data_IF_421096011982
#
_entry.id   IF_421096011982
#
_cell.length_a   1.000
_cell.length_b   1.000
_cell.length_c   1.000
_cell.angle_alpha   90.00
_cell.angle_beta   90.00
_cell.angle_gamma   90.00
#
_symmetry.space_group_name_H-M   'P 1'
#
loop_
_entity.id
_entity.type
_entity.pdbx_description
1 polymer ?
#
# COMPACT_ATOMS: atom_id res chain seq x y z
N UNK A 1 4.22 -25.90 23.13
CA UNK A 1 5.16 -26.13 21.65
C UNK A 1 3.60 -26.32 20.48
N UNK A 2 3.26 -25.49 20.21
CA UNK A 2 1.83 -25.47 19.24
C UNK A 2 2.68 -24.56 17.75
N UNK A 3 2.97 -25.19 16.84
CA UNK A 3 2.41 -24.89 15.07
C UNK A 3 2.99 -23.40 14.98
N UNK A 4 4.39 -23.60 14.50
CA UNK A 4 5.02 -22.74 13.32
C UNK A 4 4.13 -23.00 12.25
N UNK A 5 3.30 -22.97 11.41
CA UNK A 5 3.11 -23.67 10.32
C UNK A 5 2.66 -22.15 9.66
N UNK A 6 3.45 -21.65 9.35
CA UNK A 6 3.47 -20.09 8.38
C UNK A 6 3.06 -21.31 7.29
N UNK A 7 1.55 -20.90 6.96
CA UNK A 7 1.17 -21.61 5.80
C UNK A 7 1.72 -21.43 4.23
N UNK A 8 3.09 -21.76 3.57
CA UNK A 8 3.40 -21.55 2.48
C UNK A 8 2.92 -21.35 1.39
N UNK A 9 1.85 -22.10 1.36
CA UNK A 9 0.75 -22.21 0.22
C UNK A 9 0.13 -21.16 0.29
N UNK A 10 -0.79 -20.29 1.46
CA UNK A 10 -1.69 -19.24 1.76
C UNK A 10 -0.40 -17.98 1.30
N UNK A 11 0.66 -18.19 1.91
CA UNK A 11 1.57 -16.83 0.97
C UNK A 11 1.72 -16.58 -0.41
N UNK A 12 1.83 -17.99 -0.76
CA UNK A 12 2.23 -18.15 -2.50
C UNK A 12 0.75 -17.68 -2.82
N UNK A 13 -0.51 -18.47 -2.88
CA UNK A 13 -1.57 -17.81 -3.22
C UNK A 13 -1.93 -16.55 -3.15
N UNK A 14 -1.71 -16.07 -2.10
CA UNK A 14 -1.48 -14.43 -1.29
C UNK A 14 -0.81 -13.48 -2.77
N UNK A 15 -0.13 -13.75 -2.43
CA UNK A 15 1.24 -13.12 -3.81
C UNK A 15 0.62 -13.16 -4.84
N UNK A 16 0.44 -14.37 -5.66
CA UNK A 16 0.02 -14.21 -6.91
C UNK A 16 -1.37 -13.35 -7.23
N UNK A 17 -2.28 -13.87 -6.48
CA UNK A 17 -3.33 -13.40 -6.34
C UNK A 17 -3.49 -11.27 -6.25
N UNK A 18 -2.35 -11.30 -5.51
CA UNK A 18 -2.12 -9.88 -5.75
C UNK A 18 -1.32 -9.05 -6.64
N UNK A 19 -0.05 -9.81 -6.94
CA UNK A 19 0.78 -9.47 -8.36
C UNK A 19 -0.11 -9.82 -9.81
N UNK A 20 -0.96 -10.51 -10.14
CA UNK A 20 -1.86 -10.64 -10.92
C UNK A 20 -3.03 -9.30 -10.93
N UNK A 21 -3.60 -8.83 -9.83
CA UNK A 21 -4.52 -7.76 -9.05
C UNK A 21 -4.01 -6.43 -9.69
N UNK A 22 -2.93 -6.32 -9.27
CA UNK A 22 -2.32 -5.34 -9.46
C UNK A 22 -1.22 -4.72 -11.04
N UNK A 23 -0.86 -5.90 -11.23
CA UNK A 23 -0.22 -5.90 -13.06
C UNK A 23 -1.48 -5.52 -13.57
N UNK A 24 -2.53 -6.16 -13.81
CA UNK A 24 -3.86 -5.50 -13.98
C UNK A 24 -4.56 -4.28 -14.01
N UNK A 25 -4.29 -3.91 -12.92
CA UNK A 25 -4.70 -2.28 -12.57
C UNK A 25 -3.25 -1.42 -13.14
N UNK A 26 -2.56 -1.49 -12.84
CA UNK A 26 -0.92 -0.81 -13.55
C UNK A 26 -1.70 -0.94 -15.06
N UNK A 27 -1.52 -1.83 -15.98
CA UNK A 27 -1.75 -1.97 -17.15
C UNK A 27 -3.03 -1.20 -17.57
N UNK A 28 -4.21 -1.14 -16.67
CA UNK A 28 -5.47 -0.55 -16.89
C UNK A 28 -5.86 1.25 -17.50
N UNK A 29 -4.77 1.50 -16.94
CA UNK A 29 -4.81 3.65 -17.17
C UNK A 29 -3.85 2.98 -18.64
N UNK A 30 -3.09 2.76 -18.91
CA UNK A 30 -1.99 2.84 -20.67
C UNK A 30 -3.44 2.50 -21.54
N UNK A 31 -3.51 0.79 -20.97
CA UNK A 31 -5.02 0.26 -22.14
C UNK A 31 -6.09 1.43 -22.36
N UNK A 32 -6.27 1.86 -21.78
CA UNK A 32 -7.81 2.70 -21.73
C UNK A 32 -7.04 4.11 -22.65
N UNK A 33 -5.94 4.38 -22.11
CA UNK A 33 -5.47 5.60 -23.03
C UNK A 33 -5.12 5.32 -24.25
N UNK A 34 -4.61 4.32 -24.51
CA UNK A 34 -4.24 3.81 -25.88
C UNK A 34 -5.40 3.32 -26.57
N UNK A 35 -6.84 2.75 -25.77
CA UNK A 35 -7.97 1.92 -26.67
C UNK A 35 -8.53 3.43 -26.97
N UNK A 36 -9.02 4.48 -25.89
CA UNK A 36 -9.18 5.97 -26.31
C UNK A 36 -8.94 6.41 -27.46
N UNK A 37 -7.38 6.54 -27.69
CA UNK A 37 -7.19 7.08 -29.02
C UNK A 37 -6.80 6.26 -30.07
N UNK A 38 -6.86 4.89 -29.97
CA UNK A 38 -7.01 3.95 -31.14
C UNK A 38 -8.65 4.66 -32.00
N UNK A 39 -9.52 4.19 -31.16
CA UNK A 39 -10.89 4.20 -31.31
C UNK A 39 -11.03 5.86 -31.93
N UNK A 40 -11.16 6.97 -31.45
CA UNK A 40 -11.80 8.14 -31.47
C UNK A 40 -10.72 9.14 -32.32
N UNK A 41 -9.67 8.75 -32.32
CA UNK A 41 -8.65 9.72 -32.75
C UNK A 41 -8.32 10.84 -32.17
N UNK A 42 -8.61 10.99 -30.94
CA UNK A 42 -8.75 12.52 -30.06
C UNK A 42 -8.19 11.82 -28.39
N UNK A 43 -7.09 12.31 -28.54
CA UNK A 43 -6.09 12.29 -27.11
C UNK A 43 -7.01 12.62 -26.05
N UNK A 44 -7.69 13.28 -25.67
CA UNK A 44 -8.56 13.60 -24.86
C UNK A 44 -9.33 13.10 -24.37
N UNK A 45 -9.97 11.48 -25.15
CA UNK A 45 -11.16 10.65 -24.40
C UNK A 45 -10.31 9.56 -23.62
N UNK A 46 -8.98 9.24 -23.94
CA UNK A 46 -7.84 8.50 -22.84
C UNK A 46 -7.79 8.86 -21.58
N UNK A 47 -7.15 9.97 -22.22
CA UNK A 47 -6.39 11.27 -20.91
C UNK A 47 -7.82 11.27 -19.64
N UNK A 48 -9.28 11.47 -20.53
CA UNK A 48 -10.44 11.78 -19.60
C UNK A 48 -10.85 10.19 -19.05
N UNK A 49 -10.62 9.25 -19.50
CA UNK A 49 -10.76 8.18 -19.09
C UNK A 49 -9.95 7.64 -17.68
N UNK A 50 -8.95 7.82 -18.18
CA UNK A 50 -8.19 7.93 -17.08
C UNK A 50 -7.99 8.88 -15.45
N UNK A 51 -8.22 10.09 -16.30
CA UNK A 51 -8.24 11.07 -15.09
C UNK A 51 -10.02 10.58 -14.41
N UNK A 52 -10.87 10.09 -15.23
CA UNK A 52 -12.11 9.56 -14.19
C UNK A 52 -11.69 8.66 -13.05
N UNK A 53 -10.97 7.62 -13.74
CA UNK A 53 -10.66 6.27 -12.83
C UNK A 53 -9.78 6.69 -11.57
N UNK A 54 -8.93 7.55 -12.10
CA UNK A 54 -7.88 7.47 -10.80
C UNK A 54 -8.41 8.46 -10.05
N UNK A 55 -9.12 9.67 -9.85
CA UNK A 55 -9.94 10.48 -9.15
C UNK A 55 -11.09 9.30 -8.29
N UNK A 56 -11.83 8.81 -9.07
CA UNK A 56 -12.89 8.09 -7.98
C UNK A 56 -11.65 6.89 -7.34
N UNK A 57 -10.69 6.43 -7.72
CA UNK A 57 -10.03 5.51 -6.68
C UNK A 57 -9.64 6.08 -5.80
N UNK A 58 -9.04 7.68 -5.61
CA UNK A 58 -9.05 8.59 -4.70
C UNK A 58 -9.54 8.76 -3.82
N UNK A 59 -11.15 9.20 -3.95
CA UNK A 59 -12.39 8.95 -2.81
C UNK A 59 -12.67 7.69 -2.35
N UNK A 60 -12.37 6.43 -3.27
CA UNK A 60 -12.82 5.26 -2.69
C UNK A 60 -12.81 4.46 -1.46
N UNK A 61 -11.42 4.81 -1.34
CA UNK A 61 -10.44 4.04 -0.16
C UNK A 61 -11.44 4.33 0.91
N UNK A 62 -11.59 5.28 1.11
CA UNK A 62 -12.07 5.55 2.99
C UNK A 62 -13.24 4.59 2.78
N UNK A 63 -14.24 4.93 1.68
CA UNK A 63 -16.09 4.30 1.67
C UNK A 63 -15.34 2.66 1.83
N UNK A 64 -14.73 1.97 0.85
CA UNK A 64 -14.43 0.73 0.43
C UNK A 64 -13.71 -0.11 1.83
N UNK A 65 -12.44 0.65 2.37
CA UNK A 65 -12.18 0.30 3.81
C UNK A 65 -12.82 -0.05 4.73
N UNK A 66 -14.54 1.09 5.19
CA UNK A 66 -15.17 1.07 5.77
C UNK A 66 -15.95 0.23 5.62
N UNK A 67 -16.27 -0.38 4.29
CA UNK A 67 -16.76 -1.91 3.85
C UNK A 67 -16.50 -3.23 4.32
N UNK A 68 -14.95 -3.30 3.96
CA UNK A 68 -13.98 -4.55 4.37
C UNK A 68 -13.73 -4.58 5.69
N UNK A 69 -13.89 -3.50 6.59
CA UNK A 69 -14.16 -4.00 8.09
C UNK A 69 -15.13 -4.11 8.81
N UNK A 70 -16.62 -3.36 8.05
CA UNK A 70 -18.01 -4.02 8.74
C UNK A 70 -18.32 -5.58 7.97
N UNK A 71 -17.05 -6.15 6.90
CA UNK A 71 -17.65 -7.09 6.60
C UNK A 71 -17.21 -8.79 7.41
N UNK A 72 -18.25 -9.25 7.24
CA UNK A 72 -18.07 -11.00 8.05
C UNK A 72 -17.44 -11.87 7.32
N UNK A 73 -17.40 -10.97 5.83
CA UNK A 73 -16.30 -11.75 4.97
C UNK A 73 -15.56 -10.98 3.87
N UNK A 74 -14.67 -10.60 4.40
CA UNK A 74 -13.94 -9.23 3.58
C UNK A 74 -12.92 -9.97 2.89
N UNK A 75 -12.72 -11.10 2.40
CA UNK A 75 -12.02 -12.49 1.32
C UNK A 75 -13.41 -12.47 0.38
N UNK A 76 -14.82 -12.73 0.47
CA UNK A 76 -15.70 -12.69 -0.81
C UNK A 76 -15.93 -11.24 -1.21
N UNK A 77 -16.11 -10.04 -0.57
CA UNK A 77 -15.77 -8.45 -0.47
C UNK A 77 -15.32 -7.88 -1.44
N UNK A 78 -13.88 -7.98 -0.96
CA UNK A 78 -12.49 -8.25 -1.91
C UNK A 78 -12.74 -8.99 -3.17
N UNK A 79 -12.86 -9.95 -3.55
CA UNK A 79 -13.41 -10.90 -5.05
C UNK A 79 -14.63 -10.14 -5.55
N UNK A 80 -15.43 -9.43 -4.83
CA UNK A 80 -16.21 -8.64 -5.85
C UNK A 80 -16.19 -7.41 -5.91
N UNK A 81 -15.30 -6.91 -5.61
CA UNK A 81 -14.71 -5.20 -5.68
C UNK A 81 -14.23 -5.46 -6.54
N UNK A 82 -12.97 -6.83 -6.82
CA UNK A 82 -12.35 -7.04 -8.30
C UNK A 82 -13.16 -7.57 -9.28
N UNK A 83 -14.31 -8.39 -9.23
CA UNK A 83 -14.88 -8.47 -10.11
C UNK A 83 -15.49 -7.44 -10.89
N UNK A 84 -16.11 -6.48 -9.62
CA UNK A 84 -16.66 -5.05 -10.57
C UNK A 84 -15.51 -4.08 -11.11
N UNK A 85 -14.68 -4.25 -10.69
CA UNK A 85 -13.39 -2.75 -11.13
C UNK A 85 -13.30 -4.47 -12.79
N UNK A 86 -12.96 -5.15 -12.62
CA UNK A 86 -12.53 -5.75 -14.53
C UNK A 86 -14.04 -5.60 -14.81
N UNK A 87 -15.06 -6.18 -14.48
CA UNK A 87 -16.11 -5.87 -15.17
C UNK A 87 -16.43 -3.99 -15.88
N UNK A 88 -16.13 -2.88 -14.73
CA UNK A 88 -16.44 -1.93 -15.25
C UNK A 88 -15.05 -1.82 -16.28
N UNK A 89 -13.93 -2.33 -16.59
CA UNK A 89 -13.09 -2.15 -17.46
C UNK A 89 -13.44 -2.46 -18.69
N UNK A 90 -14.07 -3.64 -18.55
CA UNK A 90 -14.60 -4.59 -19.77
C UNK A 90 -15.74 -3.72 -20.38
N UNK A 91 -16.48 -2.96 -19.64
CA UNK A 91 -17.52 -1.85 -20.19
C UNK A 91 -17.40 -0.76 -20.44
N UNK A 92 -16.01 -0.23 -20.38
CA UNK A 92 -15.40 0.53 -20.53
C UNK A 92 -14.90 0.80 -21.96
N UNK A 93 -13.98 -0.66 -22.32
CA UNK A 93 -14.05 -1.13 -23.43
C UNK A 93 -14.93 -1.14 -24.52
N UNK A 94 -15.94 -1.77 -23.92
CA UNK A 94 -17.37 -1.77 -24.81
C UNK A 94 -18.04 -0.18 -25.18
N UNK A 95 -18.29 0.28 -24.78
CA UNK A 95 -18.97 1.49 -24.55
C UNK A 95 -17.84 3.00 -25.15
N UNK A 96 -16.35 3.05 -25.52
CA UNK A 96 -15.65 3.51 -26.24
C UNK A 96 -15.95 3.46 -27.51
N UNK A 97 -16.05 4.49 -28.10
CA UNK A 97 -16.67 5.14 -29.52
C UNK A 97 -17.96 4.68 -29.74
N UNK A 98 -18.84 4.70 -28.76
CA UNK A 98 -20.36 4.34 -28.59
C UNK A 98 -21.09 4.59 -27.53
N UNK A 99 -20.48 5.35 -26.71
CA UNK A 99 -21.11 6.18 -25.83
C UNK A 99 -20.25 7.85 -25.67
N UNK A 100 -20.92 8.83 -25.27
CA UNK A 100 -20.59 10.17 -25.36
C UNK A 100 -19.63 10.21 -23.75
N UNK A 101 -18.52 11.07 -23.51
CA UNK A 101 -17.27 11.56 -23.07
C UNK A 101 -17.76 11.21 -21.86
N UNK A 102 -19.38 11.83 -21.32
CA UNK A 102 -20.15 12.01 -20.03
C UNK A 102 -20.45 10.36 -19.32
N UNK A 103 -21.34 9.72 -20.17
CA UNK A 103 -21.37 8.02 -19.98
C UNK A 103 -20.04 7.57 -19.66
N UNK A 104 -19.05 7.58 -20.79
CA UNK A 104 -17.99 7.25 -20.82
C UNK A 104 -17.05 7.39 -19.03
N UNK A 105 -17.20 8.91 -18.79
CA UNK A 105 -16.34 9.31 -17.79
C UNK A 105 -17.54 8.63 -16.01
N UNK A 106 -18.64 8.42 -16.65
CA UNK A 106 -19.59 7.96 -15.67
C UNK A 106 -19.30 6.42 -14.91
N UNK A 107 -19.38 5.91 -15.92
CA UNK A 107 -18.45 4.23 -15.94
C UNK A 107 -16.89 3.89 -15.27
N UNK A 108 -16.17 5.02 -15.90
CA UNK A 108 -14.87 5.39 -15.16
C UNK A 108 -14.96 6.03 -13.88
N UNK A 109 -15.49 6.28 -13.35
CA UNK A 109 -15.69 7.02 -12.19
C UNK A 109 -16.25 5.90 -11.03
N UNK A 110 -17.28 4.88 -11.65
CA UNK A 110 -17.62 3.97 -10.70
C UNK A 110 -17.04 2.68 -10.90
N UNK A 111 -16.12 2.43 -11.96
CA UNK A 111 -15.41 1.46 -11.78
C UNK A 111 -13.79 1.78 -11.21
N UNK A 112 -13.85 3.41 -10.89
CA UNK A 112 -12.53 3.84 -10.10
C UNK A 112 -12.65 3.65 -8.74
N UNK A 113 -13.96 3.66 -8.26
CA UNK A 113 -14.48 3.56 -6.52
C UNK A 113 -13.97 2.42 -6.24
N UNK A 114 -13.99 1.34 -7.07
CA UNK A 114 -12.90 -0.10 -6.73
C UNK A 114 -11.73 -0.44 -6.85
N UNK A 115 -10.65 0.64 -7.37
CA UNK A 115 -9.53 0.43 -7.52
C UNK A 115 -8.68 0.18 -5.95
N UNK A 116 -9.09 1.17 -5.10
CA UNK A 116 -8.31 0.93 -3.90
C UNK A 116 -8.80 -0.22 -3.47
N UNK A 117 -9.35 -1.02 -3.57
CA UNK A 117 -9.53 -2.70 -3.43
C UNK A 117 -8.55 -3.56 -3.79
N UNK A 118 -7.98 -3.28 -4.94
CA UNK A 118 -6.94 -4.13 -5.67
C UNK A 118 -5.14 -3.40 -4.89
N UNK A 119 -5.15 -2.50 -4.27
CA UNK A 119 -3.98 -2.06 -4.11
C UNK A 119 -3.63 -2.40 -2.12
N UNK A 120 -4.69 -1.53 -1.82
CA UNK A 120 -4.59 -1.57 -0.38
C UNK A 120 -5.49 -2.86 0.12
N UNK A 121 -6.72 -2.82 -0.39
CA UNK A 121 -7.81 -3.97 0.05
C UNK A 121 -6.62 -5.52 0.20
N UNK A 122 -5.99 -5.65 -0.69
CA UNK A 122 -5.21 -7.15 -0.19
C UNK A 122 -3.99 -6.77 0.31
N UNK A 123 -3.22 -5.97 0.72
CA UNK A 123 -2.25 -5.25 1.97
C UNK A 123 -3.10 -5.92 2.80
N UNK A 124 -4.51 -5.21 3.22
CA UNK A 124 -5.12 -5.19 4.66
C UNK A 124 -5.38 -6.55 5.31
N UNK A 125 -5.36 -7.55 4.20
CA UNK A 125 -5.74 -8.90 4.09
C UNK A 125 -4.46 -10.00 4.92
N UNK A 126 -2.89 -9.34 4.70
CA UNK A 126 -1.99 -10.02 4.91
C UNK A 126 -1.78 -10.52 5.76
N UNK A 127 -2.10 -9.19 7.29
CA UNK A 127 -1.96 -10.13 8.77
C UNK A 127 -2.59 -11.66 8.79
N UNK A 128 -3.87 -11.43 7.89
CA UNK A 128 -4.50 -12.88 8.21
C UNK A 128 -4.03 -14.22 8.18
N UNK A 129 -2.90 -14.32 6.87
CA UNK A 129 -1.95 -15.06 5.67
C UNK A 129 -0.55 -15.51 6.60
N UNK A 130 -0.17 -14.44 7.01
CA UNK A 130 1.43 -14.54 7.90
C UNK A 130 0.98 -13.40 9.11
N UNK A 131 1.87 -13.66 10.26
CA UNK A 131 2.15 -13.45 11.84
C UNK A 131 3.23 -13.40 11.86
N UNK A 132 3.25 -12.20 13.35
CA UNK A 132 4.49 -12.58 14.08
C UNK A 132 6.20 -11.91 12.99
N UNK A 133 7.08 -12.67 13.28
CA UNK A 133 8.49 -11.93 12.62
C UNK A 133 8.03 -12.61 10.94
N UNK A 134 7.23 -13.26 10.69
CA UNK A 134 6.82 -13.62 8.59
C UNK A 134 6.56 -12.08 8.08
N UNK A 135 5.52 -11.81 9.28
CA UNK A 135 4.85 -10.29 8.83
C UNK A 135 5.45 -9.36 7.73
N UNK A 136 7.03 -9.04 8.34
CA UNK A 136 8.26 -7.88 7.48
C UNK A 136 8.59 -8.86 6.43
N UNK A 137 8.80 -9.88 6.24
CA UNK A 137 9.33 -10.75 5.11
C UNK A 137 7.70 -10.63 4.12
N UNK A 138 6.61 -10.91 4.72
CA UNK A 138 5.29 -10.82 4.11
C UNK A 138 5.13 -9.05 3.05
N UNK A 139 5.56 -8.43 4.03
CA UNK A 139 5.19 -6.85 3.78
C UNK A 139 6.59 -6.49 2.56
N UNK A 140 7.88 -7.12 2.47
CA UNK A 140 8.58 -7.13 1.52
C UNK A 140 8.37 -7.52 0.38
N UNK A 141 7.42 -8.85 0.46
CA UNK A 141 7.09 -9.51 -0.74
C UNK A 141 6.12 -8.82 -1.31
N UNK A 142 4.85 -8.53 -0.76
CA UNK A 142 3.91 -8.00 -1.10
C UNK A 142 4.22 -6.20 -1.90
N UNK A 143 5.25 -5.83 -1.32
CA UNK A 143 6.13 -4.40 -1.66
C UNK A 143 6.53 -4.86 -3.18
N UNK A 144 6.69 -6.10 -3.34
CA UNK A 144 7.78 -6.57 -4.25
C UNK A 144 6.81 -6.28 -5.67
N UNK A 145 5.51 -7.14 -5.31
CA UNK A 145 3.95 -7.24 -6.26
C UNK A 145 3.76 -5.86 -6.76
N UNK A 146 3.80 -4.76 -5.71
CA UNK A 146 3.74 -3.28 -6.95
C UNK A 146 4.72 -2.53 -6.89
N UNK A 147 6.25 -3.22 -7.07
CA UNK A 147 7.51 -2.72 -8.20
C UNK A 147 7.15 -3.62 -9.10
N UNK A 148 6.71 -4.82 -9.08
CA UNK A 148 6.97 -5.03 -10.34
C UNK A 148 5.80 -5.19 -10.91
N UNK A 149 4.28 -4.97 -10.80
CA UNK A 149 3.03 -4.22 -11.00
C UNK A 149 3.61 -3.50 -11.65
N UNK A 150 4.14 -2.46 -11.02
CA UNK A 150 4.16 -0.76 -11.67
C UNK A 150 5.17 -0.96 -13.36
N UNK A 151 5.95 -2.16 -13.17
CA UNK A 151 7.49 -2.00 -14.04
C UNK A 151 6.54 -2.73 -15.03
N UNK A 152 6.00 -3.95 -15.16
CA UNK A 152 5.48 -4.97 -16.08
C UNK A 152 3.76 -3.90 -16.52
N UNK A 153 3.21 -3.33 -15.67
CA UNK A 153 2.16 -3.10 -16.10
C UNK A 153 1.62 -2.26 -17.66
N UNK A 154 2.34 -1.19 -17.47
CA UNK A 154 2.70 -0.18 -18.77
C UNK A 154 3.45 -1.17 -20.07
N UNK A 155 4.42 -2.05 -19.83
CA UNK A 155 4.96 -2.53 -20.86
C UNK A 155 3.92 -3.23 -21.35
N UNK A 156 3.21 -4.19 -20.60
CA UNK A 156 2.23 -5.43 -20.61
C UNK A 156 1.22 -4.38 -21.81
N UNK A 157 0.64 -3.25 -21.49
CA UNK A 157 -0.25 -2.46 -21.86
C UNK A 157 -0.03 -2.07 -23.41
N UNK A 158 1.20 -1.61 -23.70
CA UNK A 158 1.99 -1.22 -25.02
C UNK A 158 2.50 -2.73 -25.59
N UNK A 159 3.22 -3.13 -25.61
CA UNK A 159 3.02 -4.79 -25.72
C UNK A 159 2.59 -5.17 -26.40
N UNK A 160 0.87 -5.40 -25.55
CA UNK A 160 -0.53 -6.18 -25.80
C UNK A 160 -1.21 -5.48 -27.24
N UNK A 161 -1.20 -3.64 -26.57
CA UNK A 161 -1.73 -2.93 -27.98
C UNK A 161 -1.20 -3.28 -28.86
N UNK A 162 0.41 -3.36 -29.22
CA UNK A 162 1.51 -3.12 -30.39
C UNK A 162 1.12 -4.09 -31.39
N UNK A 163 1.01 -5.66 -30.68
CA UNK A 163 0.84 -6.91 -31.09
C UNK A 163 -0.59 -7.48 -31.63
N UNK A 164 -1.99 -7.39 -30.51
CA UNK A 164 -2.76 -7.55 -30.85
C UNK A 164 -3.88 -6.74 -30.73
N UNK A 165 -3.78 -5.08 -30.77
CA UNK A 165 -4.59 -4.34 -30.28
C UNK A 165 -5.14 -3.55 -28.91
N UNK A 166 -5.46 -2.42 -29.16
CA UNK A 166 -5.87 -1.68 -27.93
C UNK A 166 -6.89 -2.44 -27.00
N UNK A 167 -7.59 -3.01 -27.60
CA UNK A 167 -9.14 -3.77 -27.35
C UNK A 167 -8.57 -4.91 -26.63
N UNK A 168 -7.59 -5.74 -27.37
CA UNK A 168 -6.89 -6.61 -26.40
C UNK A 168 -6.02 -6.38 -25.11
N UNK A 169 -5.01 -4.92 -25.20
CA UNK A 169 -5.10 -4.53 -23.99
C UNK A 169 -5.35 -4.27 -22.52
N UNK A 170 -6.61 -3.58 -23.07
CA UNK A 170 -8.04 -3.60 -22.06
C UNK A 170 -8.34 -5.06 -21.65
N UNK A 171 -8.62 -5.93 -22.46
CA UNK A 171 -9.33 -6.99 -21.99
C UNK A 171 -7.98 -7.87 -21.07
N UNK A 172 -7.00 -7.90 -21.70
CA UNK A 172 -6.07 -8.44 -20.64
C UNK A 172 -5.86 -8.06 -19.29
N UNK A 173 -5.56 -6.19 -19.58
CA UNK A 173 -5.56 -6.02 -17.91
C UNK A 173 -6.99 -6.56 -17.14
N UNK A 174 -8.11 -6.36 -17.48
CA UNK A 174 -9.25 -6.59 -16.91
C UNK A 174 -9.21 -8.44 -16.35
N UNK A 175 -8.97 -8.83 -17.18
CA UNK A 175 -8.58 -10.89 -17.13
C UNK A 175 -7.34 -11.15 -16.42
N UNK A 176 -6.42 -10.25 -15.86
CA UNK A 176 -5.58 -9.88 -14.80
C UNK A 176 -6.17 -9.79 -13.51
N UNK A 177 -7.03 -9.14 -13.62
CA UNK A 177 -7.46 -8.87 -12.46
C UNK A 177 -8.89 -9.66 -12.03
N UNK A 178 -9.44 -9.80 -13.15
CA UNK A 178 -10.49 -11.26 -12.53
C UNK A 178 -9.83 -12.64 -12.55
N UNK A 179 -8.39 -12.58 -12.58
CA UNK A 179 -7.69 -14.16 -12.16
C UNK A 179 -7.37 -13.87 -10.64
N UNK A 180 -7.34 -12.92 -10.39
CA UNK A 180 -6.93 -12.53 -8.47
C UNK A 180 -8.28 -13.24 -8.03
N UNK A 181 -9.51 -13.50 -8.36
CA UNK A 181 -10.50 -13.13 -8.07
C UNK A 181 -10.68 -14.71 -6.93
N UNK A 182 -10.28 -15.91 -7.61
CA UNK A 182 -10.16 -17.56 -7.12
C UNK A 182 -9.28 -17.11 -5.73
N UNK A 183 -7.88 -16.06 -5.83
CA UNK A 183 -6.87 -16.22 -4.52
C UNK A 183 -7.81 -15.39 -3.49
N UNK A 184 -8.73 -14.27 -3.91
CA UNK A 184 -9.59 -13.51 -2.66
C UNK A 184 -10.26 -14.06 -2.19
N UNK A 185 -10.79 -15.58 -2.88
CA UNK A 185 -12.01 -15.75 -2.16
C UNK A 185 -11.43 -17.02 -1.14
N UNK A 186 -9.91 -17.27 -1.66
CA UNK A 186 -9.27 -18.47 -0.85
C UNK A 186 -8.97 -17.88 0.33
N UNK A 187 -8.93 -15.98 0.72
CA UNK A 187 -8.33 -16.20 1.83
C UNK A 187 -8.76 -16.38 2.92
N UNK A 188 -10.53 -16.96 3.19
CA UNK A 188 -10.99 -17.00 4.04
C UNK A 188 -10.35 -18.23 5.22
N UNK A 189 -9.86 -19.63 3.88
CA UNK A 189 -9.34 -20.73 4.57
C UNK A 189 -8.42 -20.43 5.42
N UNK A 190 -7.35 -19.54 5.81
CA UNK A 190 -6.38 -19.11 6.32
C UNK A 190 -6.48 -18.16 7.42
N UNK A 191 -7.66 -18.29 8.21
CA UNK A 191 -8.39 -17.31 9.71
C UNK A 191 -7.13 -17.74 10.54
N UNK A 192 -6.22 -17.39 10.99
CA UNK A 192 -6.18 -17.94 12.57
C UNK A 192 -7.13 -18.70 13.31
N UNK A 193 -6.43 -19.34 14.07
CA UNK A 193 -8.06 -20.50 15.07
C UNK A 193 -7.84 -19.39 16.49
N UNK A 194 -7.28 -18.41 16.42
CA UNK A 194 -6.53 -17.84 17.34
C UNK A 194 -7.81 -16.36 17.84
N UNK A 195 -8.34 -16.06 16.58
CA UNK A 195 -9.63 -15.13 16.20
C UNK A 195 -11.03 -15.67 16.65
N UNK A 196 -11.15 -16.55 17.43
CA UNK A 196 -12.13 -17.46 17.31
C UNK A 196 -12.61 -17.30 19.32
N UNK A 197 -11.45 -16.55 19.89
CA UNK A 197 -11.25 -16.85 21.55
C UNK A 197 -11.76 -15.61 22.33
N UNK A 198 -12.21 -14.56 21.72
CA UNK A 198 -12.67 -13.14 22.54
C UNK A 198 -14.53 -12.79 22.42
N UNK A 199 -15.06 -13.83 23.17
CA UNK A 199 -16.58 -13.67 23.36
C UNK A 199 -16.83 -12.39 22.58
N UNK A 200 -17.42 -12.08 21.27
CA UNK A 200 -18.43 -10.86 21.12
C UNK A 200 -19.17 -11.02 21.98
N UNK A 201 -19.40 -10.57 22.99
CA UNK A 201 -20.57 -10.15 23.26
C UNK A 201 -22.16 -9.93 22.91
N UNK A 202 -23.03 -9.63 23.06
CA UNK A 202 -24.34 -9.04 22.08
C UNK A 202 -23.39 -8.21 20.78
N UNK A 203 -23.74 -8.17 19.82
CA UNK A 203 -23.23 -6.97 18.91
C UNK A 203 -23.85 -5.78 19.07
N UNK A 204 -22.90 -4.61 19.33
CA UNK A 204 -22.96 -3.49 19.78
C UNK A 204 -24.09 -3.17 18.25
N UNK A 205 -25.04 -1.86 18.00
CA UNK A 205 -25.51 -1.84 16.84
C UNK A 205 -23.79 -1.32 16.09
N UNK A 206 -24.03 -1.31 14.64
CA UNK A 206 -22.95 -0.85 13.88
C UNK A 206 -22.83 0.18 13.51
N UNK A 207 -21.92 1.10 13.57
CA UNK A 207 -22.08 3.17 13.55
C UNK A 207 -22.53 3.23 12.40
N UNK A 208 -22.63 4.34 11.88
CA UNK A 208 -23.14 4.57 10.50
C UNK A 208 -21.81 4.56 9.41
N UNK A 209 -22.09 4.13 8.15
CA UNK A 209 -21.01 4.20 7.34
C UNK A 209 -20.23 5.52 7.71
N UNK A 210 -20.63 6.99 7.81
CA UNK A 210 -19.66 8.06 7.87
C UNK A 210 -19.56 7.93 9.16
N UNK A 211 -20.04 7.48 10.39
CA UNK A 211 -18.97 7.37 11.77
C UNK A 211 -18.27 6.39 11.84
N UNK A 212 -18.04 5.15 10.74
CA UNK A 212 -16.65 4.45 10.76
C UNK A 212 -16.04 4.87 10.36
N UNK A 213 -16.18 5.69 8.71
CA UNK A 213 -14.71 6.53 7.80
C UNK A 213 -14.67 7.47 8.45
N UNK A 214 -15.30 8.06 9.79
CA UNK A 214 -14.23 9.35 10.54
C UNK A 214 -13.87 8.45 11.51
N UNK A 215 -13.78 7.47 12.29
CA UNK A 215 -12.96 6.71 12.99
C UNK A 215 -11.96 6.11 12.26
N UNK A 216 -11.83 5.64 11.21
CA UNK A 216 -10.77 5.08 10.37
C UNK A 216 -9.74 6.20 9.86
N UNK A 217 -10.31 7.55 9.75
CA UNK A 217 -9.19 8.81 9.79
C UNK A 217 -8.94 9.65 11.27
N UNK A 218 -9.66 9.22 12.14
CA UNK A 218 -9.86 9.51 13.46
C UNK A 218 -8.72 8.67 13.72
N UNK A 219 -8.77 7.55 13.69
CA UNK A 219 -7.47 6.60 14.47
C UNK A 219 -6.15 7.01 13.60
N UNK A 220 -5.79 7.05 12.33
CA UNK A 220 -4.87 7.69 11.38
C UNK A 220 -4.25 9.08 12.55
N UNK A 221 -5.53 10.05 12.88
CA UNK A 221 -4.94 10.93 13.40
C UNK A 221 -4.32 11.28 14.70
N UNK A 222 -4.86 10.42 15.46
CA UNK A 222 -4.86 9.94 16.99
C UNK A 222 -3.62 9.17 17.14
N UNK A 223 -3.35 8.19 16.21
CA UNK A 223 -1.64 7.28 16.54
C UNK A 223 -0.61 7.92 15.79
N UNK A 224 0.22 8.88 16.75
CA UNK A 224 0.96 9.34 16.48
C UNK A 224 1.93 8.65 15.41
N UNK A 225 2.17 7.64 15.45
CA UNK A 225 2.66 6.46 14.20
C UNK A 225 2.21 6.53 12.86
N UNK A 226 0.95 6.53 13.11
CA UNK A 226 0.13 6.07 11.91
C UNK A 226 0.03 7.59 11.43
N UNK A 227 -0.24 8.85 12.16
CA UNK A 227 -0.48 10.01 11.66
C UNK A 227 1.41 10.15 10.48
N UNK A 228 2.74 10.05 11.54
CA UNK A 228 3.72 10.26 10.60
C UNK A 228 4.13 9.68 9.20
N UNK A 229 3.43 8.06 9.31
CA UNK A 229 3.72 7.45 8.13
C UNK A 229 2.72 8.23 6.96
N UNK A 230 1.69 8.67 7.67
CA UNK A 230 0.40 8.89 6.43
C UNK A 230 0.71 9.96 6.08
N UNK A 231 1.36 11.07 6.91
CA UNK A 231 2.13 12.43 5.92
C UNK A 231 2.98 12.66 5.51
N UNK A 232 4.00 11.53 5.86
CA UNK A 232 5.28 11.51 4.84
C UNK A 232 5.08 10.63 3.79
N UNK A 233 3.95 9.87 3.66
CA UNK A 233 4.22 9.14 2.61
C UNK A 233 2.85 10.01 1.51
N UNK A 234 2.36 11.41 1.71
CA UNK A 234 1.23 11.68 1.56
C UNK A 234 2.61 12.90 0.74
N UNK A 235 3.48 13.14 1.51
CA UNK A 235 4.35 14.68 1.15
C UNK A 235 5.13 13.82 0.34
N UNK A 236 5.49 12.82 0.53
CA UNK A 236 6.83 12.31 -0.67
C UNK A 236 6.42 12.05 -1.86
N UNK A 237 4.88 11.87 -1.94
CA UNK A 237 4.07 11.36 -3.09
C UNK A 237 4.09 12.70 -4.31
N UNK A 238 4.19 13.89 -3.68
CA UNK A 238 3.57 14.97 -3.82
C UNK A 238 4.89 15.13 -5.17
N UNK A 239 6.71 14.41 -4.09
CA UNK A 239 8.11 14.91 -4.79
C UNK A 239 7.45 14.24 -6.34
N UNK A 240 6.98 12.85 -5.99
CA UNK A 240 7.43 11.64 -6.99
C UNK A 240 6.57 12.23 -7.68
N UNK A 241 5.47 12.72 -7.64
CA UNK A 241 4.66 13.20 -8.80
C UNK A 241 5.07 14.35 -9.73
N UNK A 242 5.94 14.94 -8.70
CA UNK A 242 6.68 16.08 -9.73
C UNK A 242 7.73 15.63 -10.48
N UNK A 243 8.65 14.62 -10.42
CA UNK A 243 9.44 13.76 -10.59
C UNK A 243 8.84 13.11 -12.25
N UNK A 244 7.70 12.50 -11.68
CA UNK A 244 6.75 11.61 -12.90
C UNK A 244 6.63 12.79 -14.30
N UNK A 245 6.47 14.12 -13.76
CA UNK A 245 6.25 14.93 -14.96
C UNK A 245 7.03 15.21 -15.92
N UNK A 246 8.50 15.46 -15.00
CA UNK A 246 9.57 15.95 -15.02
C UNK A 246 10.46 14.80 -16.13
N UNK A 247 10.26 13.57 -16.08
CA UNK A 247 10.91 12.49 -16.69
C UNK A 247 10.93 12.83 -18.20
N UNK A 248 9.63 12.71 -18.64
CA UNK A 248 9.81 13.61 -20.36
C UNK A 248 10.48 14.73 -20.78
N UNK A 249 10.34 15.72 -19.77
CA UNK A 249 11.36 16.68 -20.30
C UNK A 249 12.87 16.64 -19.83
N UNK A 250 12.90 15.92 -19.00
CA UNK A 250 14.42 15.31 -18.69
C UNK A 250 14.85 14.49 -19.94
N UNK A 251 14.18 13.25 -19.99
CA UNK A 251 13.98 12.74 -21.65
C UNK A 251 14.78 13.50 -22.83
N UNK A 252 13.80 15.06 -22.95
CA UNK A 252 13.87 15.77 -24.11
C UNK A 252 15.08 16.59 -24.05
N UNK A 253 15.57 16.43 -22.98
CA UNK A 253 16.49 17.83 -23.02
C UNK A 253 18.06 17.12 -22.41
N UNK A 254 18.64 15.51 -22.11
CA UNK A 254 19.71 14.91 -21.61
C UNK A 254 19.71 14.07 -22.23
N UNK A 255 18.60 13.06 -22.26
CA UNK A 255 19.02 11.93 -23.46
C UNK A 255 18.52 12.14 -24.73
N UNK A 256 18.31 13.29 -25.50
CA UNK A 256 18.05 13.17 -26.94
C UNK A 256 16.53 12.93 -27.50
N UNK A 257 15.49 12.88 -26.35
CA UNK A 257 14.24 12.54 -26.43
C UNK A 257 13.02 12.59 -26.09
N UNK A 258 12.12 13.02 -25.96
CA UNK A 258 10.88 12.93 -24.70
C UNK A 258 10.35 11.75 -24.40
N UNK A 259 10.79 10.39 -25.52
CA UNK A 259 10.57 8.87 -25.35
C UNK A 259 10.96 8.40 -24.25
N UNK A 260 12.52 8.90 -24.27
CA UNK A 260 13.85 8.19 -23.62
C UNK A 260 13.21 9.01 -22.15
N UNK A 261 12.24 9.57 -21.88
CA UNK A 261 12.25 9.99 -20.74
C UNK A 261 10.88 8.36 -19.94
N UNK A 262 10.81 7.50 -20.58
CA UNK A 262 10.24 6.38 -20.34
C UNK A 262 10.86 5.15 -19.89
N UNK A 263 12.48 5.37 -19.92
CA UNK A 263 13.72 4.74 -19.88
C UNK A 263 13.56 5.19 -17.89
N UNK A 264 13.63 6.84 -17.49
CA UNK A 264 13.71 6.99 -16.44
C UNK A 264 12.74 5.84 -15.33
N UNK A 265 11.04 6.56 -15.89
CA UNK A 265 10.37 5.79 -15.09
C UNK A 265 10.79 4.02 -14.82
N UNK A 266 11.15 3.63 -15.86
CA UNK A 266 11.79 2.12 -16.05
C UNK A 266 12.57 1.61 -14.90
N UNK A 267 13.97 2.68 -15.30
CA UNK A 267 14.95 2.50 -14.07
C UNK A 267 14.67 2.85 -13.04
N UNK A 268 13.86 3.40 -12.35
CA UNK A 268 12.87 3.61 -11.16
C UNK A 268 12.24 2.33 -10.43
N UNK A 269 11.63 1.97 -11.52
CA UNK A 269 10.38 0.77 -11.48
C UNK A 269 11.53 -0.40 -10.86
N UNK A 270 12.21 -0.53 -11.86
CA UNK A 270 13.58 -2.01 -11.88
C UNK A 270 14.48 -1.81 -10.32
N UNK A 271 14.80 -0.37 -10.14
CA UNK A 271 15.53 -0.11 -8.76
C UNK A 271 14.77 -0.57 -7.25
N UNK A 272 13.17 -0.50 -7.83
CA UNK A 272 12.44 -0.18 -6.86
C UNK A 272 11.93 -2.27 -6.52
N UNK A 273 11.93 -2.50 -7.84
CA UNK A 273 11.88 -4.14 -7.56
C UNK A 273 13.46 -5.05 -6.71
N UNK A 274 14.62 -4.63 -7.60
CA UNK A 274 15.29 -5.13 -6.79
C UNK A 274 15.44 -4.67 -5.41
N UNK A 275 15.26 -3.08 -5.03
CA UNK A 275 15.54 -3.33 -3.47
C UNK A 275 14.66 -3.94 -2.83
N UNK A 276 13.24 -4.29 -3.15
CA UNK A 276 12.33 -4.92 -2.26
C UNK A 276 12.50 -6.67 -2.75
N UNK A 277 13.72 -7.21 -3.77
CA UNK A 277 13.51 -7.85 -3.56
C UNK A 277 14.89 -9.04 -3.03
N UNK A 278 16.24 -7.23 -2.62
CA UNK A 278 16.94 -7.69 -1.77
C UNK A 278 16.22 -7.61 -0.32
N UNK A 279 15.59 -7.23 0.23
CA UNK A 279 14.99 -7.01 1.56
C UNK A 279 14.37 -8.16 1.84
N UNK A 280 13.10 -8.67 0.80
CA UNK A 280 12.67 -10.21 0.77
C UNK A 280 13.66 -11.12 1.02
N UNK A 281 14.84 -11.12 0.20
CA UNK A 281 16.02 -12.27 0.77
C UNK A 281 16.62 -12.25 2.03
N UNK A 282 16.76 -11.26 2.38
CA UNK A 282 17.78 -10.51 3.55
C UNK A 282 16.91 -10.07 4.61
N UNK A 283 16.07 -10.11 5.16
CA UNK A 283 15.14 -9.61 6.19
C UNK A 283 15.88 -9.03 7.49
N UNK A 284 16.72 -9.24 7.09
CA UNK A 284 17.86 -9.09 8.77
C UNK A 284 18.90 -7.49 8.60
N UNK A 285 18.82 -7.52 7.10
CA UNK A 285 19.83 -6.08 6.77
C UNK A 285 19.60 -4.90 7.06
N UNK A 286 19.84 -3.51 7.86
CA UNK A 286 21.24 -3.78 9.19
C UNK A 286 20.42 -3.24 10.30
N UNK A 287 20.31 -4.40 11.53
CA UNK A 287 20.20 -4.71 12.45
C UNK A 287 20.29 -2.95 13.44
N UNK A 288 21.27 -2.11 12.70
CA UNK A 288 21.58 -1.03 14.16
C UNK A 288 20.50 -0.35 14.20
N UNK A 289 20.19 -0.60 15.57
CA UNK A 289 18.64 -0.56 16.75
C UNK A 289 19.45 1.24 17.09
N UNK A 290 19.23 2.26 16.67
CA UNK A 290 18.86 3.36 17.19
C UNK A 290 18.06 3.47 18.27
N UNK A 291 18.65 3.31 19.83
CA UNK A 291 17.62 3.84 20.82
C UNK A 291 16.58 4.76 20.74
N UNK A 292 15.24 4.05 21.23
CA UNK A 292 14.07 4.61 20.50
C UNK A 292 13.65 4.55 19.23
N UNK A 293 14.30 4.26 18.52
CA UNK A 293 13.27 3.90 16.98
C UNK A 293 13.18 2.49 16.63
N UNK A 294 12.00 1.92 16.09
CA UNK A 294 11.98 1.26 15.41
C UNK A 294 12.54 0.91 13.90
N UNK A 295 12.78 -0.56 13.40
CA UNK A 295 13.35 -0.63 12.50
C UNK A 295 12.37 -0.21 11.20
N UNK A 296 11.56 -0.53 11.53
CA UNK A 296 10.77 0.18 10.07
C UNK A 296 10.88 1.79 10.02
N UNK A 297 10.80 2.43 11.09
CA UNK A 297 11.15 3.96 10.98
C UNK A 297 12.27 4.33 10.83
N UNK A 298 13.65 3.80 11.07
CA UNK A 298 14.79 3.92 10.26
C UNK A 298 14.81 4.26 9.20
N UNK A 299 14.09 2.69 8.00
CA UNK A 299 14.13 2.76 6.97
C UNK A 299 12.99 3.60 6.22
N UNK A 300 12.18 4.19 7.26
CA UNK A 300 11.19 5.39 6.37
C UNK A 300 11.97 6.20 6.17
N UNK A 301 12.67 7.19 6.90
CA UNK A 301 13.33 8.05 7.34
C UNK A 301 14.71 7.87 5.79
N UNK A 302 15.23 6.35 6.32
CA UNK A 302 16.17 6.85 5.40
C UNK A 302 16.19 6.62 3.77
N UNK A 303 14.77 6.03 3.60
CA UNK A 303 14.32 6.36 2.27
C UNK A 303 13.81 7.56 1.76
N UNK A 304 13.07 7.92 2.75
CA UNK A 304 12.68 9.33 2.33
C UNK A 304 13.68 10.23 1.56
N UNK A 305 14.80 10.35 2.70
CA UNK A 305 16.31 10.85 2.31
C UNK A 305 16.77 10.57 1.26
N UNK A 306 16.79 9.01 0.73
CA UNK A 306 17.53 9.21 -0.43
C UNK A 306 16.48 9.56 -1.65
N UNK A 307 15.48 9.18 -1.80
CA UNK A 307 14.71 9.83 -2.81
C UNK A 307 14.39 11.34 -2.88
N UNK A 308 15.14 11.87 -1.85
CA UNK A 308 15.17 13.88 -1.63
C UNK A 308 16.11 13.60 -2.54
N UNK A 309 17.74 12.98 -2.16
CA UNK A 309 18.77 12.81 -2.70
C UNK A 309 18.80 12.71 -4.27
N UNK A 310 18.36 11.62 -4.99
CA UNK A 310 17.95 11.22 -5.81
C UNK A 310 17.10 12.22 -7.06
N UNK A 311 16.21 13.19 -6.20
CA UNK A 311 15.30 14.36 -6.70
C UNK A 311 16.29 15.60 -7.38
N UNK A 312 17.44 15.72 -6.31
CA UNK A 312 18.41 16.85 -6.29
C UNK A 312 19.81 16.48 -7.04
N UNK A 313 19.74 15.10 -7.21
CA UNK A 313 20.81 14.51 -8.24
C UNK A 313 20.65 14.61 -9.62
N UNK A 314 18.92 14.22 -9.70
CA UNK A 314 18.59 14.06 -11.09
C UNK A 314 18.47 15.69 -11.35
N UNK A 315 18.25 16.62 -10.78
CA UNK A 315 18.16 18.02 -11.18
C UNK A 315 19.48 18.79 -11.71
N UNK A 316 20.82 18.00 -11.20
CA UNK A 316 21.91 18.46 -12.09
C UNK A 316 22.99 17.63 -12.73
N UNK A 317 22.55 16.72 -12.74
CA UNK A 317 22.99 15.04 -13.45
C UNK A 317 23.03 15.09 -14.68
N UNK A 318 24.20 15.57 -15.28
CA UNK A 318 24.21 15.83 -16.78
C UNK A 318 23.74 14.05 -17.66
N UNK A 319 23.02 14.18 -18.80
CA UNK A 319 23.01 13.09 -19.77
C UNK A 319 22.56 11.56 -18.82
N UNK A 320 23.64 10.56 -19.34
CA UNK A 320 22.86 9.42 -18.94
C UNK A 320 23.01 9.31 -17.37
N UNK A 321 23.91 10.25 -16.73
CA UNK A 321 23.93 9.88 -15.14
C UNK A 321 22.40 11.09 -14.73
N UNK A 322 21.89 11.36 -15.45
CA UNK A 322 20.25 11.21 -15.03
C UNK A 322 19.76 9.91 -14.29
N UNK A 323 19.73 8.55 -15.51
CA UNK A 323 19.11 7.72 -15.11
C UNK A 323 19.92 6.77 -14.08
N UNK A 324 21.14 6.91 -13.75
CA UNK A 324 21.33 6.16 -12.17
C UNK A 324 20.63 7.58 -11.28
N UNK A 325 20.78 8.67 -11.39
CA UNK A 325 20.23 9.46 -10.19
C UNK A 325 18.61 9.05 -10.03
N UNK A 326 17.83 8.62 -10.63
CA UNK A 326 16.23 8.20 -10.79
C UNK A 326 16.32 7.19 -10.31
N UNK A 327 17.33 6.48 -10.80
CA UNK A 327 16.97 4.99 -10.83
C UNK A 327 17.58 4.88 -8.72
N UNK A 328 18.65 5.91 -8.23
CA UNK A 328 18.73 5.64 -6.75
C UNK A 328 17.53 5.97 -5.79
N UNK A 329 16.38 7.24 -6.62
CA UNK A 329 14.94 6.98 -6.16
C UNK A 329 14.49 5.97 -6.00
N UNK A 330 13.96 5.23 -7.25
CA UNK A 330 13.21 3.89 -7.23
C UNK A 330 14.20 2.90 -5.76
N UNK A 331 15.58 2.74 -5.65
CA UNK A 331 16.28 1.98 -4.81
C UNK A 331 15.63 2.19 -3.22
N UNK A 332 15.26 3.89 -2.96
CA UNK A 332 14.27 4.10 -1.75
C UNK A 332 13.09 3.95 -1.87
N UNK A 333 12.42 4.28 -3.08
CA UNK A 333 10.83 3.80 -2.73
C UNK A 333 10.21 2.70 -2.56
N UNK A 334 11.05 1.61 -3.04
CA UNK A 334 10.33 0.09 -2.38
C UNK A 334 10.96 -0.17 -1.15
N UNK A 335 12.00 0.03 -0.38
CA UNK A 335 11.73 0.00 0.92
C UNK A 335 11.15 0.94 1.66
N UNK A 336 10.82 2.26 1.53
CA UNK A 336 9.90 3.09 1.89
C UNK A 336 8.64 2.99 1.68
N UNK A 337 7.90 2.17 0.85
CA UNK A 337 6.87 1.63 0.80
C UNK A 337 6.49 -0.01 1.85
N UNK A 338 7.57 -0.61 1.99
CA UNK A 338 7.91 -1.89 2.73
C UNK A 338 7.80 -1.59 4.33
N UNK A 339 8.35 -0.57 4.35
CA UNK A 339 8.57 -0.32 5.80
C UNK A 339 7.22 0.92 6.46
N UNK A 340 6.18 1.38 5.27
CA UNK A 340 5.35 2.23 5.37
C UNK A 340 4.20 1.52 6.12
N UNK A 341 4.36 0.04 5.56
CA UNK A 341 2.93 -1.12 5.06
C UNK A 341 3.42 -1.73 6.71
N UNK A 342 4.54 -2.10 7.29
CA UNK A 342 5.04 -2.47 8.71
C UNK A 342 5.28 -1.85 9.80
N UNK A 343 4.59 -0.38 9.44
CA UNK A 343 4.29 0.86 10.61
C UNK A 343 2.59 0.15 10.42
N UNK A 344 2.10 0.56 9.74
CA UNK A 344 0.57 0.19 9.47
C UNK A 344 0.17 -1.29 9.83
N UNK A 345 0.89 -2.64 9.81
CA UNK A 345 0.35 -3.41 10.21
C UNK A 345 0.70 -3.69 11.63
N UNK A 346 1.27 -2.83 12.19
CA UNK A 346 1.82 -2.40 13.69
C UNK A 346 1.00 -1.87 14.20
N UNK A 347 0.68 -1.08 13.85
CA UNK A 347 -0.07 0.31 14.98
C UNK A 347 -1.74 0.28 14.34
N UNK A 348 -2.17 -0.40 13.51
CA UNK A 348 -3.49 -0.45 12.91
C UNK A 348 -4.60 -1.80 13.75
N UNK A 349 -5.47 -1.00 14.43
CA UNK A 349 -6.18 -1.92 14.94
C UNK A 349 -7.22 -2.89 14.11
N UNK A 350 -7.14 -4.22 14.45
CA UNK A 350 -7.69 -5.38 13.80
C UNK A 350 -9.14 -4.90 13.17
N UNK A 351 -9.71 -4.07 13.53
CA UNK A 351 -11.37 -4.27 13.39
C UNK A 351 -11.24 -3.14 12.29
N UNK A 352 -10.35 -2.05 11.82
CA UNK A 352 -10.09 -0.85 11.16
C UNK A 352 -9.24 -1.00 10.52
N UNK A 353 -8.22 -2.02 9.92
CA UNK A 353 -7.28 -2.12 8.81
C UNK A 353 -7.80 -1.92 7.31
N UNK A 354 -9.22 -2.62 7.15
CA UNK A 354 -9.53 -1.98 5.72
C UNK A 354 -9.35 0.00 5.88
N UNK A 355 -10.17 -0.05 6.46
CA UNK A 355 -10.39 1.70 6.88
C UNK A 355 -8.70 2.35 6.30
N UNK A 356 -7.65 1.87 7.51
CA UNK A 356 -6.69 3.06 7.66
C UNK A 356 -5.77 2.37 5.87
N UNK A 357 -5.64 1.53 5.29
CA UNK A 357 -4.95 1.11 4.66
C UNK A 357 -5.61 1.92 3.62
N UNK A 358 -6.53 1.70 3.61
CA UNK A 358 -7.68 2.34 1.83
C UNK A 358 -7.33 3.76 2.06
N UNK A 359 -7.54 4.22 3.13
CA UNK A 359 -7.58 5.48 3.23
C UNK A 359 -6.16 6.36 3.14
N UNK A 360 -5.06 5.56 3.20
CA UNK A 360 -3.93 6.20 3.47
C UNK A 360 -3.27 5.66 2.45
N UNK A 361 -3.97 4.64 1.34
CA UNK A 361 -3.65 4.79 -0.32
C UNK A 361 -4.26 6.06 -0.85
N UNK A 362 -5.49 6.15 -0.67
CA UNK A 362 -6.27 7.17 -1.14
C UNK A 362 -5.34 8.65 -1.33
N UNK A 363 -4.87 8.82 -0.19
CA UNK A 363 -4.26 10.07 0.29
C UNK A 363 -2.78 10.76 -0.56
N UNK A 364 -1.96 9.02 -0.39
CA UNK A 364 -1.02 9.16 -1.25
C UNK A 364 -1.43 9.31 -2.65
N UNK A 365 -2.25 8.67 -3.23
CA UNK A 365 -2.28 8.81 -4.39
C UNK A 365 -2.89 10.36 -4.92
N UNK A 366 -3.80 10.95 -3.99
CA UNK A 366 -3.77 12.36 -4.51
C UNK A 366 -2.67 13.48 -3.55
N UNK A 367 -1.98 12.90 -3.27
CA UNK A 367 -0.37 13.74 -2.87
C UNK A 367 0.06 13.34 -4.39
N UNK A 368 0.38 12.59 -5.00
CA UNK A 368 0.84 12.39 -6.47
C UNK A 368 0.31 13.50 -7.51
N UNK A 369 -1.35 13.29 -7.30
CA UNK A 369 -1.79 14.04 -8.56
C UNK A 369 -1.88 15.55 -8.42
N UNK A 370 -1.38 15.96 -6.76
CA UNK A 370 -0.97 17.36 -6.24
C UNK A 370 0.31 17.62 -6.99
N UNK A 371 1.33 16.82 -6.66
CA UNK A 371 2.33 17.05 -7.19
C UNK A 371 2.60 17.12 -8.43
N UNK A 372 2.16 16.06 -9.31
CA UNK A 372 1.85 16.06 -10.87
C UNK A 372 1.20 17.90 -11.47
N UNK A 373 0.14 17.99 -11.04
CA UNK A 373 -0.46 19.37 -11.05
C UNK A 373 0.17 20.23 -10.74
N UNK A 374 1.12 20.70 -9.73
CA UNK A 374 2.11 21.60 -9.57
C UNK A 374 3.42 21.35 -10.33
N UNK A 375 3.87 20.37 -11.17
CA UNK A 375 4.46 20.42 -11.83
C UNK A 375 4.74 20.67 -13.07
N UNK A 376 3.46 20.84 -13.65
CA UNK A 376 2.90 21.61 -14.92
C UNK A 376 3.57 22.91 -15.44
N UNK A 377 2.75 24.10 -14.25
CA UNK A 377 3.36 25.19 -14.51
C UNK A 377 5.50 25.80 -13.87
N UNK A 378 5.27 24.58 -12.88
CA UNK A 378 6.76 25.05 -12.30
C UNK A 378 7.79 24.38 -13.35
N UNK A 379 7.51 23.35 -14.04
CA UNK A 379 8.54 22.49 -15.07
C UNK A 379 8.66 23.35 -16.01
N UNK A 380 7.52 23.99 -16.58
CA UNK A 380 7.90 25.37 -17.88
C UNK A 380 8.31 26.24 -17.57
N UNK A 381 8.88 27.13 -16.11
CA UNK A 381 9.77 27.82 -15.67
C UNK A 381 11.48 27.13 -15.84
N UNK A 382 11.21 25.97 -15.30
CA UNK A 382 12.63 25.25 -14.89
C UNK A 382 12.38 23.73 -14.28
N UNK A 383 12.84 22.96 -15.16
CA UNK A 383 12.93 21.55 -14.75
C UNK A 383 13.72 21.03 -13.98
N UNK A 384 15.12 21.59 -13.66
CA UNK A 384 15.92 21.67 -12.51
C UNK A 384 15.12 22.49 -11.41
N UNK A 385 14.64 23.29 -10.93
CA UNK A 385 13.74 24.03 -10.44
C UNK A 385 12.67 22.98 -9.71
N UNK A 386 12.13 22.90 -9.79
CA UNK A 386 10.86 21.61 -10.26
C UNK A 386 11.54 20.74 -9.09
N UNK A 387 12.28 19.89 -9.57
CA UNK A 387 12.99 18.80 -8.85
C UNK A 387 13.64 19.00 -7.99
N UNK A 388 14.37 20.25 -7.73
CA UNK A 388 14.77 21.09 -6.67
C UNK A 388 13.43 21.20 -5.54
N UNK A 389 12.50 21.63 -5.62
CA UNK A 389 10.85 21.59 -4.90
C UNK A 389 10.82 20.26 -4.47
N UNK A 390 10.68 19.33 -5.19
CA UNK A 390 10.54 17.87 -5.32
C UNK A 390 11.34 17.10 -4.56
N UNK A 391 12.83 17.53 -4.19
CA UNK A 391 13.50 17.12 -3.25
C UNK A 391 13.22 17.95 -1.86
N UNK A 392 13.03 18.92 -1.72
CA UNK A 392 12.54 19.84 -0.50
C UNK A 392 11.06 18.95 0.17
N UNK A 393 10.35 18.79 -1.08
CA UNK A 393 8.79 17.71 -0.42
C UNK A 393 9.21 16.64 0.35
N UNK A 394 10.69 15.84 0.26
CA UNK A 394 11.31 14.85 0.84
C UNK A 394 11.96 15.30 1.69
N UNK A 395 12.36 16.63 2.06
CA UNK A 395 13.22 17.15 3.34
C UNK A 395 11.70 17.56 4.00
N UNK A 396 10.79 17.84 3.72
CA UNK A 396 9.55 18.37 4.32
C UNK A 396 9.13 16.80 4.95
N UNK A 397 8.63 16.19 4.24
CA UNK A 397 8.23 14.60 4.60
C UNK A 397 9.36 14.34 6.01
N UNK A 398 10.20 13.78 5.42
CA UNK A 398 11.49 13.37 6.82
C UNK A 398 11.63 14.53 7.91
N UNK A 399 11.56 15.92 7.73
CA UNK A 399 11.09 16.61 9.38
C UNK A 399 9.77 16.12 9.72
N UNK A 400 8.61 16.28 9.03
CA UNK A 400 7.33 15.89 9.43
C UNK A 400 7.47 14.38 10.42
N UNK A 401 8.32 13.49 9.63
CA UNK A 401 8.30 12.44 10.39
C UNK A 401 8.99 12.09 11.67
N UNK A 402 9.90 12.86 11.62
CA UNK A 402 10.84 13.19 12.95
C UNK A 402 10.70 14.36 14.06
N UNK A 403 9.88 15.23 13.55
CA UNK A 403 9.01 15.93 14.87
C UNK A 403 7.77 15.20 15.64
N UNK A 404 7.46 14.47 14.66
CA UNK A 404 6.13 13.68 15.56
C UNK A 404 6.75 12.97 16.56
N UNK A 405 7.89 12.87 16.96
CA UNK A 405 8.55 12.28 17.91
C UNK A 405 8.91 10.69 17.80
N UNK A 406 9.82 10.00 18.47
CA UNK A 406 9.59 8.50 18.40
C UNK A 406 8.85 8.24 19.31
N UNK A 407 7.91 7.31 19.01
CA UNK A 407 7.48 6.28 20.14
C UNK A 407 7.57 5.78 21.42
N UNK A 408 7.32 6.20 22.28
CA UNK A 408 7.53 6.22 23.49
C UNK A 408 7.16 4.59 24.11
N UNK A 409 7.76 3.32 23.28
CA UNK A 409 7.83 1.66 23.76
C UNK A 409 8.10 1.80 25.28
N UNK A 410 7.35 2.19 26.19
CA UNK A 410 8.07 1.93 27.33
C UNK A 410 7.25 1.84 28.52
N UNK A 411 5.61 2.55 28.09
CA UNK A 411 5.15 1.98 29.56
C UNK A 411 3.78 1.09 29.09
N UNK A 412 4.70 -0.20 29.81
CA UNK A 412 3.70 -1.30 29.49
C UNK A 412 3.11 -0.62 31.03
N UNK A 413 1.88 -0.49 31.65
CA UNK A 413 1.50 -0.46 32.72
C UNK A 413 1.83 -1.98 33.46
N UNK A 414 2.76 -1.71 35.04
CA UNK A 414 2.98 -3.51 35.37
C UNK A 414 1.24 -3.49 35.19
N UNK A 415 1.11 -5.05 35.04
CA UNK A 415 0.03 -5.68 35.25
C UNK A 415 -0.18 -5.90 36.59
N UNK A 416 -1.51 -5.25 37.40
CA UNK A 416 -1.44 -4.85 38.61
C UNK A 416 -1.25 -6.29 39.12
N UNK A 417 -0.04 -6.39 40.11
CA UNK A 417 -0.11 -7.21 41.18
C UNK A 417 -1.59 -7.45 41.85
N UNK A 418 -1.82 -8.47 41.60
CA UNK A 418 -2.93 -9.04 42.22
C UNK A 418 -2.39 -8.64 43.64
N UNK A 419 -3.22 -8.37 44.56
CA UNK A 419 -3.03 -7.71 46.26
C UNK A 419 -3.57 -9.31 46.16
N UNK A 420 -2.96 -9.89 46.73
CA UNK A 420 -3.22 -11.07 47.32
C UNK A 420 -4.27 -10.40 49.01
N UNK A 421 -6.07 -10.49 49.07
CA UNK A 421 -6.09 -10.39 50.33
C UNK A 421 -5.20 -10.95 51.55
N UNK A 422 -4.66 -9.89 52.34
CA UNK A 422 -4.25 -10.09 53.40
C UNK A 422 -5.41 -10.61 54.68
N UNK A 423 -5.70 -12.21 54.38
CA UNK A 423 -6.17 -12.73 55.31
C UNK A 423 -5.42 -12.27 56.84
N UNK A 424 -6.00 -11.39 57.87
CA UNK A 424 -5.67 -11.03 59.26
C UNK A 424 -5.50 -12.69 60.40
N UNK A 425 -4.93 -12.48 61.03
CA UNK A 425 -4.41 -13.17 62.54
C UNK A 425 -5.89 -13.39 63.00
N UNK A 426 -5.95 -14.78 63.52
CA UNK A 426 -6.27 -14.72 64.98
C UNK A 426 -7.01 -16.74 64.92
N UNK A 427 -5.92 -17.39 65.06
CA UNK A 427 -6.68 -18.04 66.63
C UNK A 427 -5.66 -19.09 67.19
N UNK A 428 -4.57 -18.95 67.88
CA UNK A 428 -4.16 -19.64 68.36
C UNK A 428 -5.13 -20.88 69.93
N UNK A 429 -5.21 -22.16 69.67
CA UNK A 429 -5.42 -22.98 70.71
C UNK A 429 -4.60 -24.45 70.35
N UNK A 430 -4.10 -24.97 71.53
CA UNK A 430 -3.20 -26.06 71.51
C UNK A 430 -3.70 -27.66 72.01
N UNK A 431 -2.91 -28.35 71.54
CA UNK A 431 -3.59 -29.71 71.88
C UNK A 431 -3.64 -31.15 71.09
N UNK A 432 -2.90 -31.97 71.78
CA UNK A 432 -3.04 -33.68 71.66
C UNK A 432 -2.53 -34.36 70.84
N UNK A 433 -1.18 -34.77 71.17
CA UNK A 433 -0.50 -35.82 70.69
C UNK A 433 -1.61 -36.90 69.99
N UNK A 434 -0.67 -37.77 69.33
CA UNK A 434 -0.53 -39.50 69.16
C UNK A 434 -0.80 -39.90 68.15
N UNK A 435 0.32 -40.91 67.52
CA UNK A 435 -0.13 -42.12 67.40
C UNK A 435 0.33 -42.49 65.69
N UNK A 436 1.30 -42.70 65.33
CA UNK A 436 1.55 -43.64 63.96
C UNK A 436 1.33 -44.63 64.69
N UNK A 437 0.66 -46.24 64.07
CA UNK A 437 1.83 -46.98 63.46
C UNK A 437 1.73 -47.06 61.90
N UNK A 438 3.25 -47.30 61.52
CA UNK A 438 3.58 -48.53 60.38
C UNK A 438 2.81 -49.70 59.33
N UNK A 439 4.22 -49.43 58.43
CA UNK A 439 3.51 -50.53 57.59
C UNK A 439 3.04 -52.17 57.84
N UNK A 440 3.15 -53.35 57.11
CA UNK A 440 3.88 -53.61 56.27
C UNK A 440 2.56 -54.11 55.00
N UNK A 441 3.07 -54.41 53.98
CA UNK A 441 3.69 -55.39 52.94
C UNK A 441 3.29 -54.96 51.84
#
# INVERSE_FOLDING_TARGET
MSSRYTDRRGLRRYLAGAAAARAGDEMSGPALLLLGFAVTGRPGTGSGLLASLTIAGAAGGPLFGALLDRSRRPDRLLAWTLAAYALGIVALQAAVGRLPMVALAAIALLAGLFNPAVAAGWTAQLPRVVTGRELDRGSALDGLTFSAASLAGPALAAGVAAGIGARAAVLTAAGLVALAVPSACSLSRYRPAAATGTGQGPAAPHPTLGRQMAAGFAVIVARRPLLRATVTSVVSYVGIGMLLVCCPLLGAQRLGGAARGALLISATAVASLTANAILARWPGLPRRRRPGCSQPDTWVLASTLVIGASMAAAAVAPGWLTLAAVALGGAGEGPQLTALLAVRHRETPANLRGQVYTTAASLKIAGLAAGAALAGPLAGWSVTGCLLIAAGTQLVAAAAYLLAGPTSQGRREPVGRNEEPATGAADRLPGAADRLPRRPA
#
